data_IF_000089252738
#
_entry.id   IF_000089252738
#
_cell.length_a   1.000
_cell.length_b   1.000
_cell.length_c   1.000
_cell.angle_alpha   90.00
_cell.angle_beta   90.00
_cell.angle_gamma   90.00
#
_symmetry.space_group_name_H-M   'P 1'
#
loop_
_entity.id
_entity.type
_entity.pdbx_description
1 polymer ?
#
# COMPACT_ATOMS: atom_id res chain seq x y z
N UNK A 1 -5.11 -16.25 0.66
CA UNK A 1 -3.79 -16.81 -0.01
C UNK A 1 -4.62 -16.19 -1.21
N UNK A 2 -3.99 -14.98 -1.65
CA UNK A 2 -4.00 -14.43 -3.33
C UNK A 2 -3.06 -15.45 -4.32
N UNK A 3 -4.43 -15.62 -5.29
CA UNK A 3 -3.25 -16.91 -5.86
C UNK A 3 -2.53 -15.97 -7.23
N UNK A 4 -1.45 -16.47 -6.25
CA UNK A 4 -0.16 -15.81 -7.38
C UNK A 4 0.00 -16.96 -8.74
N UNK A 5 -1.38 -16.42 -9.57
CA UNK A 5 -1.07 -16.95 -10.58
C UNK A 5 0.47 -16.33 -11.33
N UNK A 6 1.24 -17.19 -11.76
CA UNK A 6 2.57 -16.73 -12.27
C UNK A 6 2.32 -15.98 -13.61
N UNK A 7 2.45 -15.19 -13.57
CA UNK A 7 2.30 -13.86 -14.91
C UNK A 7 3.38 -14.46 -15.89
N UNK A 8 2.77 -14.83 -16.84
CA UNK A 8 3.39 -15.19 -17.80
C UNK A 8 4.12 -13.81 -18.19
N UNK A 9 5.56 -13.83 -18.11
CA UNK A 9 6.50 -12.92 -18.89
C UNK A 9 6.54 -13.17 -20.08
N UNK A 10 5.95 -11.33 -21.01
CA UNK A 10 6.49 -11.15 -22.24
C UNK A 10 8.02 -11.24 -22.72
N UNK A 11 8.32 -11.62 -24.08
CA UNK A 11 10.24 -11.45 -24.41
C UNK A 11 11.03 -10.79 -24.00
N UNK A 12 10.50 -8.89 -24.02
CA UNK A 12 11.02 -8.26 -23.78
C UNK A 12 11.61 -8.16 -22.11
N UNK A 13 10.64 -8.92 -21.40
CA UNK A 13 10.51 -8.75 -19.98
C UNK A 13 12.13 -9.75 -19.72
N UNK A 14 11.90 -11.13 -20.02
CA UNK A 14 12.61 -12.13 -20.46
C UNK A 14 14.01 -12.07 -20.65
N UNK A 15 13.93 -11.11 -21.97
CA UNK A 15 15.34 -10.54 -22.27
C UNK A 15 15.92 -9.32 -21.28
N UNK A 16 15.12 -8.65 -20.75
CA UNK A 16 15.77 -7.79 -19.76
C UNK A 16 16.32 -8.52 -18.45
N UNK A 17 15.46 -9.26 -17.89
CA UNK A 17 15.98 -10.25 -16.74
C UNK A 17 17.20 -10.76 -16.85
N UNK A 18 17.44 -11.70 -18.34
CA UNK A 18 18.48 -12.10 -18.95
C UNK A 18 19.70 -11.14 -18.79
N UNK A 19 19.38 -9.71 -19.45
CA UNK A 19 21.00 -9.03 -19.24
C UNK A 19 21.23 -8.43 -17.91
N UNK A 20 19.70 -8.58 -17.22
CA UNK A 20 20.53 -7.90 -15.54
C UNK A 20 21.11 -9.03 -15.21
N UNK A 21 21.06 -10.43 -15.30
CA UNK A 21 21.83 -11.50 -14.72
C UNK A 21 23.13 -11.31 -14.88
N UNK A 22 23.39 -10.94 -15.95
CA UNK A 22 24.78 -10.97 -16.97
C UNK A 22 25.34 -9.85 -16.62
N UNK A 23 24.76 -8.72 -15.99
CA UNK A 23 25.39 -7.38 -15.98
C UNK A 23 24.63 -6.69 -15.31
N UNK A 24 25.08 -6.38 -14.17
CA UNK A 24 24.38 -5.93 -13.14
C UNK A 24 24.62 -3.92 -13.55
N UNK A 25 25.43 -3.51 -14.55
CA UNK A 25 25.20 -2.15 -14.83
C UNK A 25 23.81 -2.10 -15.91
N UNK A 26 23.35 -3.29 -16.18
CA UNK A 26 21.71 -3.63 -16.73
C UNK A 26 21.03 -3.02 -16.02
N UNK A 27 21.16 -3.25 -14.71
CA UNK A 27 19.91 -2.71 -13.69
C UNK A 27 20.19 -1.37 -13.43
N UNK A 28 21.46 -0.94 -13.31
CA UNK A 28 21.48 0.57 -13.08
C UNK A 28 20.96 1.43 -14.28
N UNK A 29 21.24 1.03 -15.51
CA UNK A 29 20.67 1.61 -16.48
C UNK A 29 18.91 1.91 -16.41
N UNK A 30 18.51 0.50 -16.20
CA UNK A 30 16.82 0.27 -15.91
C UNK A 30 16.28 1.31 -15.07
N UNK A 31 16.87 1.39 -13.60
CA UNK A 31 16.48 2.62 -12.85
C UNK A 31 16.81 3.67 -12.95
N UNK A 32 17.20 4.29 -13.89
CA UNK A 32 17.94 5.48 -14.90
C UNK A 32 16.69 5.81 -15.40
N UNK A 33 16.10 4.78 -16.19
CA UNK A 33 15.21 4.89 -17.06
C UNK A 33 13.77 5.03 -16.70
N UNK A 34 13.75 4.76 -15.26
CA UNK A 34 12.27 5.49 -14.68
C UNK A 34 12.30 6.79 -14.54
N UNK A 35 13.47 7.58 -15.22
CA UNK A 35 13.59 9.12 -15.53
C UNK A 35 13.30 9.58 -16.20
N UNK A 36 13.59 8.36 -17.61
CA UNK A 36 13.78 8.76 -18.98
C UNK A 36 12.20 9.72 -19.14
N UNK A 37 12.97 10.28 -20.72
CA UNK A 37 11.54 11.47 -21.02
C UNK A 37 10.44 10.89 -21.82
N UNK A 38 10.65 9.15 -21.86
CA UNK A 38 9.68 8.49 -22.54
C UNK A 38 8.90 7.60 -21.93
N UNK A 39 7.98 7.98 -22.18
CA UNK A 39 6.67 7.64 -21.14
C UNK A 39 6.82 5.51 -20.97
N UNK A 40 6.92 5.04 -22.45
CA UNK A 40 7.11 4.05 -22.53
C UNK A 40 7.95 3.29 -22.12
N UNK A 41 9.54 3.67 -22.06
CA UNK A 41 10.54 3.58 -21.25
C UNK A 41 10.38 3.34 -19.53
N UNK A 42 10.01 4.55 -19.03
CA UNK A 42 9.25 4.66 -17.84
C UNK A 42 8.29 3.45 -17.33
N UNK A 43 7.56 3.52 -18.33
CA UNK A 43 6.64 1.84 -17.71
C UNK A 43 7.22 0.56 -17.86
N UNK A 44 7.83 0.15 -19.00
CA UNK A 44 8.60 -0.58 -19.35
C UNK A 44 9.95 -0.85 -17.94
N UNK A 45 10.68 -0.42 -17.27
CA UNK A 45 11.37 -0.16 -16.89
C UNK A 45 10.73 -0.45 -15.13
N UNK A 46 9.90 0.33 -14.82
CA UNK A 46 9.32 0.11 -13.64
C UNK A 46 8.38 -1.58 -13.82
N UNK A 47 8.04 -2.14 -14.71
CA UNK A 47 7.46 -3.64 -14.87
C UNK A 47 8.89 -4.22 -14.35
N UNK A 48 9.60 -4.12 -14.83
CA UNK A 48 10.81 -5.02 -15.13
C UNK A 48 11.34 -5.08 -13.34
N UNK A 49 11.29 -3.42 -12.96
CA UNK A 49 11.69 -3.55 -11.25
C UNK A 49 10.73 -4.23 -10.43
N UNK A 50 9.41 -4.86 -10.91
CA UNK A 50 8.41 -5.17 -9.92
C UNK A 50 8.90 -6.38 -9.57
N UNK A 51 8.89 -6.53 -11.22
CA UNK A 51 9.13 -8.45 -11.46
C UNK A 51 10.79 -8.99 -10.41
N UNK A 52 10.98 -7.74 -10.43
CA UNK A 52 12.70 -8.37 -9.75
C UNK A 52 12.54 -8.06 -8.46
N UNK A 53 11.45 -7.15 -7.71
CA UNK A 53 11.01 -7.06 -6.29
C UNK A 53 10.67 -8.55 -5.73
N UNK A 54 9.21 -9.26 -6.84
CA UNK A 54 9.10 -10.34 -6.58
C UNK A 54 9.87 -11.32 -6.63
N UNK A 55 11.18 -11.26 -7.70
CA UNK A 55 12.15 -12.60 -7.53
C UNK A 55 13.49 -12.67 -6.60
N UNK A 56 14.11 -11.39 -6.58
CA UNK A 56 15.65 -10.78 -6.03
C UNK A 56 15.30 -9.35 -5.85
N UNK A 57 14.47 -9.41 -4.64
CA UNK A 57 13.92 -8.21 -4.02
C UNK A 57 15.85 -7.09 -3.49
N UNK A 58 16.42 -7.76 -2.83
CA UNK A 58 17.97 -7.95 -2.75
C UNK A 58 19.05 -7.17 -3.79
N UNK A 59 18.67 -6.69 -4.38
CA UNK A 59 19.47 -6.40 -5.99
C UNK A 59 18.98 -5.27 -5.94
N UNK A 60 17.43 -4.68 -5.89
CA UNK A 60 17.13 -3.20 -5.62
C UNK A 60 17.46 -2.23 -4.40
N UNK A 61 18.05 -3.15 -3.02
CA UNK A 61 18.68 -2.49 -1.99
C UNK A 61 19.40 -1.24 -2.05
N UNK A 62 20.45 -1.49 -3.40
CA UNK A 62 21.04 0.56 -3.13
C UNK A 62 20.05 1.30 -4.20
N UNK A 63 19.14 1.26 -4.53
CA UNK A 63 17.54 1.92 -5.41
C UNK A 63 16.58 1.84 -4.42
N UNK A 64 16.31 2.21 -3.17
CA UNK A 64 15.36 2.76 -2.38
C UNK A 64 15.26 3.64 -2.73
N UNK A 65 15.81 4.68 -3.00
CA UNK A 65 15.65 6.39 -3.19
C UNK A 65 15.30 6.73 -4.42
N UNK A 66 15.97 5.85 -5.29
CA UNK A 66 15.15 6.16 -6.52
C UNK A 66 13.80 5.45 -7.11
N UNK A 67 13.62 4.56 -6.62
CA UNK A 67 12.27 4.42 -6.28
C UNK A 67 11.14 5.12 -5.91
N UNK A 68 11.37 5.79 -4.84
CA UNK A 68 10.55 6.20 -3.85
C UNK A 68 10.84 7.68 -4.94
N UNK A 69 11.70 8.67 -5.85
CA UNK A 69 11.54 9.37 -6.48
C UNK A 69 10.55 8.96 -7.57
N UNK A 70 10.75 7.51 -8.42
CA UNK A 70 9.69 7.23 -9.23
C UNK A 70 8.46 7.51 -9.19
N UNK A 71 7.80 7.61 -7.68
CA UNK A 71 6.57 7.73 -7.58
C UNK A 71 6.23 9.26 -7.78
N UNK A 72 6.91 10.06 -8.15
CA UNK A 72 6.56 11.40 -8.82
C UNK A 72 6.23 11.66 -10.09
N UNK A 73 6.40 10.12 -10.78
CA UNK A 73 6.35 10.36 -12.56
C UNK A 73 4.83 10.35 -12.79
N UNK A 74 4.32 11.11 -13.96
CA UNK A 74 2.82 11.38 -13.77
C UNK A 74 1.81 10.44 -14.65
N UNK A 75 2.73 9.28 -14.56
CA UNK A 75 1.34 7.91 -15.04
C UNK A 75 1.33 7.06 -14.06
N UNK A 76 -0.04 6.47 -13.74
CA UNK A 76 -0.27 5.22 -12.77
C UNK A 76 0.47 4.16 -13.01
N UNK A 77 0.78 3.95 -14.60
CA UNK A 77 1.56 2.32 -13.96
C UNK A 77 3.20 2.63 -13.76
N UNK A 78 3.93 3.10 -13.74
CA UNK A 78 5.11 3.64 -13.21
C UNK A 78 4.98 3.64 -12.00
N UNK A 79 3.86 3.89 -11.36
CA UNK A 79 3.84 4.46 -9.66
C UNK A 79 2.98 3.06 -9.04
N UNK A 80 2.51 2.39 -9.70
CA UNK A 80 1.78 1.33 -9.00
C UNK A 80 3.07 0.23 -8.97
N UNK A 81 2.94 -0.33 -10.04
CA UNK A 81 5.12 -0.81 -10.51
C UNK A 81 5.99 -0.63 -9.54
N UNK A 82 6.57 0.20 -8.69
CA UNK A 82 7.15 1.33 -8.23
C UNK A 82 6.95 1.05 -6.84
N UNK A 83 5.39 0.95 -6.24
CA UNK A 83 4.81 1.24 -4.84
C UNK A 83 4.90 -0.52 -4.57
N UNK A 84 4.63 -1.60 -5.81
CA UNK A 84 4.43 -2.87 -5.42
C UNK A 84 6.16 -3.13 -5.28
N UNK A 85 6.72 -2.57 -6.07
CA UNK A 85 8.39 -3.09 -5.76
C UNK A 85 8.77 -2.70 -4.20
N UNK A 86 8.54 -1.41 -3.75
CA UNK A 86 8.93 -0.89 -2.40
C UNK A 86 8.12 -1.46 -1.30
N UNK A 87 7.16 -2.17 -1.57
CA UNK A 87 6.35 -3.66 -0.63
C UNK A 87 7.23 -4.09 -0.42
N UNK A 88 8.18 -5.45 -1.58
CA UNK A 88 8.38 -6.28 -0.94
C UNK A 88 9.65 -5.86 -0.63
N UNK A 89 10.28 -4.67 -0.48
CA UNK A 89 11.46 -4.13 0.41
C UNK A 89 11.44 -3.43 1.74
N UNK A 90 10.29 -3.34 2.19
CA UNK A 90 9.53 -3.35 3.29
C UNK A 90 10.25 -3.91 4.84
N UNK A 91 10.15 -5.20 4.40
CA UNK A 91 10.72 -5.92 5.38
C UNK A 91 12.29 -5.92 5.96
N UNK A 92 13.24 -5.13 5.24
CA UNK A 92 14.51 -4.70 5.35
C UNK A 92 14.52 -2.82 5.56
N UNK A 93 13.93 -2.36 4.46
CA UNK A 93 13.75 -1.16 4.56
C UNK A 93 12.90 -0.08 4.44
N UNK A 94 11.90 -0.40 6.13
CA UNK A 94 11.00 0.23 6.28
C UNK A 94 11.00 1.71 6.60
N UNK A 95 12.58 1.82 7.38
CA UNK A 95 12.86 3.13 7.52
C UNK A 95 12.71 3.78 6.27
N UNK A 96 13.88 3.48 5.52
CA UNK A 96 14.15 4.40 4.06
C UNK A 96 12.69 4.91 3.83
N UNK A 97 12.41 3.67 3.22
CA UNK A 97 10.50 3.52 2.62
C UNK A 97 9.72 4.38 3.46
N UNK A 98 9.76 5.14 4.19
CA UNK A 98 8.96 6.02 5.13
C UNK A 98 9.07 7.41 4.44
N UNK A 99 9.94 7.75 3.47
CA UNK A 99 9.91 8.93 2.66
C UNK A 99 9.01 8.76 1.72
N UNK A 100 8.24 7.16 1.55
CA UNK A 100 7.73 6.93 0.04
C UNK A 100 6.19 7.75 0.75
N UNK A 101 6.04 8.15 2.01
CA UNK A 101 4.44 8.03 2.51
C UNK A 101 3.59 9.02 1.65
N UNK A 102 3.96 10.70 1.11
CA UNK A 102 3.21 11.36 0.56
C UNK A 102 3.00 10.53 -1.02
N UNK A 103 3.71 10.54 -1.54
CA UNK A 103 3.54 9.30 -2.65
C UNK A 103 2.55 8.68 -2.72
N UNK A 104 2.70 7.42 -1.59
CA UNK A 104 2.04 6.45 -1.51
C UNK A 104 0.35 6.96 -0.87
N UNK A 105 0.28 8.38 -0.13
CA UNK A 105 -0.94 8.98 0.09
C UNK A 105 -1.77 10.06 -1.12
N UNK A 106 -0.89 10.12 -2.14
CA UNK A 106 -0.97 10.62 -3.46
C UNK A 106 -1.93 9.70 -4.18
N UNK A 107 -0.87 8.78 -4.09
CA UNK A 107 -1.80 7.75 -5.33
C UNK A 107 -2.70 6.57 -4.51
N UNK A 108 -3.10 6.57 -3.21
CA UNK A 108 -4.20 6.44 -2.52
C UNK A 108 -5.76 6.94 -2.78
N UNK A 109 -5.29 8.09 -3.07
CA UNK A 109 -6.61 8.54 -3.70
C UNK A 109 -6.74 9.27 -4.88
N UNK A 110 -5.98 8.60 -5.85
CA UNK A 110 -5.76 8.66 -6.78
C UNK A 110 -7.81 8.34 -7.77
N UNK A 111 -7.89 9.51 -8.65
CA UNK A 111 -9.25 9.22 -8.97
C UNK A 111 -9.57 8.61 -10.61
N UNK A 112 -8.35 8.30 -11.18
CA UNK A 112 -8.63 7.81 -12.38
C UNK A 112 -8.15 6.00 -12.37
N UNK A 113 -7.19 5.51 -11.48
CA UNK A 113 -6.70 4.15 -11.40
C UNK A 113 -7.00 3.21 -10.18
N UNK A 114 -7.89 2.73 -10.45
CA UNK A 114 -8.45 1.91 -9.17
C UNK A 114 -6.82 0.79 -8.77
N UNK A 115 -5.60 0.13 -9.93
CA UNK A 115 -4.62 -0.24 -9.56
C UNK A 115 -3.48 0.18 -8.77
N UNK A 116 -3.33 1.44 -9.02
CA UNK A 116 -2.76 2.58 -8.05
C UNK A 116 -2.99 2.75 -6.76
N UNK A 117 -4.57 3.20 -6.34
CA UNK A 117 -4.99 3.15 -5.34
C UNK A 117 -4.60 1.66 -4.26
N UNK A 118 -4.73 0.71 -5.03
CA UNK A 118 -4.52 -0.74 -4.64
C UNK A 118 -3.20 -0.98 -3.88
N UNK A 119 -2.41 -0.80 -5.02
CA UNK A 119 -0.99 -0.78 -4.80
C UNK A 119 -0.53 -0.01 -3.87
N UNK A 120 -1.01 1.33 -3.29
CA UNK A 120 -0.62 2.57 -2.63
C UNK A 120 -1.25 1.78 -1.27
N UNK A 121 -2.63 1.59 -1.14
CA UNK A 121 -2.89 0.63 0.02
C UNK A 121 -2.42 -0.59 0.32
N UNK A 122 -1.71 -1.53 -0.03
CA UNK A 122 -0.94 -2.38 0.03
C UNK A 122 0.38 -1.91 0.58
N UNK A 123 1.45 -1.19 -0.06
CA UNK A 123 1.99 -0.38 0.50
C UNK A 123 2.25 0.03 2.34
N UNK A 124 1.31 0.96 2.15
CA UNK A 124 0.56 1.43 3.41
C UNK A 124 0.20 0.49 4.48
N UNK A 125 -0.20 -0.64 4.06
CA UNK A 125 -0.77 -1.64 5.14
C UNK A 125 0.42 -2.36 5.49
N UNK A 126 1.53 -2.85 4.49
CA UNK A 126 2.86 -3.58 5.33
C UNK A 126 4.09 -2.84 5.95
N UNK A 127 3.93 -1.36 4.86
CA UNK A 127 4.79 -0.67 5.98
C UNK A 127 4.20 0.13 7.14
N UNK A 128 2.85 0.40 7.69
CA UNK A 128 2.15 0.30 8.56
C UNK A 128 2.05 -0.91 9.39
N UNK A 129 2.79 -2.37 9.27
CA UNK A 129 2.72 -3.38 10.20
C UNK A 129 3.76 -3.70 10.55
N UNK A 130 4.88 -2.72 10.50
CA UNK A 130 6.36 -3.16 10.93
C UNK A 130 6.70 -2.70 12.13
N UNK A 131 5.97 -1.38 12.66
CA UNK A 131 5.86 -1.27 13.98
C UNK A 131 4.56 -0.50 14.64
N UNK A 132 4.54 -0.07 15.63
CA UNK A 132 3.44 0.79 16.35
C UNK A 132 3.35 2.18 15.92
N UNK A 133 4.56 2.77 15.70
CA UNK A 133 4.20 4.08 15.93
C UNK A 133 4.02 4.28 14.03
N UNK A 134 4.30 3.32 13.10
CA UNK A 134 4.41 3.26 12.24
C UNK A 134 2.64 2.85 11.30
N UNK A 135 2.24 1.95 12.37
CA UNK A 135 0.82 1.94 12.29
C UNK A 135 -0.66 3.23 13.02
N UNK A 136 -0.23 3.39 13.71
CA UNK A 136 -0.70 4.80 14.23
C UNK A 136 -0.59 6.23 13.04
N UNK A 137 0.75 6.00 12.36
CA UNK A 137 0.68 7.32 11.19
C UNK A 137 0.30 6.66 9.96
N UNK A 138 -0.50 5.47 9.66
CA UNK A 138 -1.00 4.99 8.41
C UNK A 138 -2.20 4.90 8.29
N UNK A 139 -2.78 4.87 9.89
CA UNK A 139 -4.44 4.28 10.12
C UNK A 139 -5.11 5.75 9.69
N UNK A 140 -5.01 6.52 9.74
CA UNK A 140 -6.13 7.88 9.51
C UNK A 140 -6.15 8.02 8.06
N UNK A 141 -5.55 7.52 7.07
CA UNK A 141 -5.53 7.38 5.93
C UNK A 141 -6.09 6.19 4.88
N UNK A 142 -5.64 4.98 5.79
CA UNK A 142 -6.17 3.63 5.59
C UNK A 142 -7.72 3.47 5.90
N UNK A 143 -8.21 4.40 7.04
CA UNK A 143 -9.46 4.37 7.40
C UNK A 143 -10.41 4.91 6.68
N UNK A 144 -10.13 6.24 6.18
CA UNK A 144 -10.27 7.23 5.16
C UNK A 144 -11.12 5.84 3.56
N UNK A 145 -9.70 5.73 3.25
CA UNK A 145 -9.66 4.54 2.08
C UNK A 145 -10.56 3.61 2.03
N UNK A 146 -10.96 3.38 3.15
CA UNK A 146 -11.66 1.92 3.58
C UNK A 146 -13.07 2.56 3.25
N UNK A 147 -13.49 3.47 3.79
CA UNK A 147 -14.58 4.46 4.01
C UNK A 147 -15.14 4.86 2.23
N UNK A 148 -13.80 5.36 1.48
CA UNK A 148 -14.09 5.99 -0.09
C UNK A 148 -14.14 4.76 -0.88
N UNK A 149 -13.84 3.41 -0.43
CA UNK A 149 -13.77 2.46 -1.34
C UNK A 149 -14.54 1.50 -1.41
N UNK A 150 -15.30 1.27 0.06
CA UNK A 150 -15.84 -0.08 0.43
C UNK A 150 -17.02 -0.64 -0.75
N UNK A 151 -17.29 -0.04 -1.86
CA UNK A 151 -18.12 -0.36 -2.34
C UNK A 151 -17.73 -0.55 -4.10
N UNK A 152 -15.99 -0.66 -4.02
CA UNK A 152 -15.50 -0.69 -5.23
C UNK A 152 -15.22 -2.15 -5.21
N UNK A 153 -14.50 -3.02 -6.68
CA UNK A 153 -14.32 -4.33 -7.08
C UNK A 153 -12.77 -4.54 -6.44
N UNK A 154 -12.04 -3.74 -6.05
CA UNK A 154 -10.70 -3.88 -5.51
C UNK A 154 -10.64 -3.57 -3.88
N UNK A 155 -11.95 -3.39 -3.14
CA UNK A 155 -12.07 -3.47 -1.69
C UNK A 155 -11.79 -4.73 -1.02
N UNK A 156 -12.27 -5.78 -1.99
CA UNK A 156 -11.97 -7.22 -1.76
C UNK A 156 -10.64 -7.83 -1.55
N UNK A 157 -9.73 -7.06 -2.61
CA UNK A 157 -8.27 -7.03 -2.30
C UNK A 157 -7.62 -6.70 -1.42
N UNK A 158 -8.13 -5.51 -1.17
CA UNK A 158 -7.78 -4.33 0.21
C UNK A 158 -7.87 -4.99 1.79
N UNK A 159 -9.24 -5.57 1.63
CA UNK A 159 -9.23 -6.46 2.81
C UNK A 159 -8.34 -7.63 3.34
N UNK A 160 -7.94 -7.79 2.04
CA UNK A 160 -6.62 -8.99 2.28
C UNK A 160 -5.47 -8.15 2.93
N UNK A 161 -5.50 -7.16 2.17
CA UNK A 161 -3.73 -6.42 2.50
C UNK A 161 -4.02 -5.94 4.33
N UNK A 162 -5.61 -5.84 4.58
CA UNK A 162 -6.10 -4.93 6.15
C UNK A 162 -5.93 -6.67 7.07
N UNK A 163 -6.04 -7.94 6.63
CA UNK A 163 -5.70 -8.78 7.03
C UNK A 163 -4.48 -8.86 7.60
N UNK A 164 -3.17 -8.75 6.55
CA UNK A 164 -1.72 -8.89 6.67
C UNK A 164 -1.55 -7.35 7.93
N UNK A 165 -2.12 -6.51 7.55
CA UNK A 165 -2.21 -4.83 8.49
C UNK A 165 -2.03 -5.89 9.78
N UNK A 166 -3.80 -6.51 10.23
CA UNK A 166 -4.15 -6.51 11.41
C UNK A 166 -2.95 -7.59 12.23
N UNK A 167 -2.05 -8.86 11.43
CA UNK A 167 -1.57 -9.66 11.91
C UNK A 167 -0.10 -8.68 12.34
N UNK A 168 -0.07 -7.85 11.56
CA UNK A 168 1.43 -7.04 12.11
C UNK A 168 1.83 -6.20 13.33
N UNK A 169 2.94 -6.15 13.77
CA UNK A 169 3.20 -4.88 14.94
C UNK A 169 1.96 -3.36 15.04
N UNK A 170 0.87 -3.72 15.00
CA UNK A 170 0.37 -2.43 14.76
C UNK A 170 -0.01 -2.00 16.49
N UNK A 171 -0.26 -0.80 17.08
CA UNK A 171 -1.01 -0.36 18.16
C UNK A 171 -2.33 -0.88 18.53
N UNK A 172 -2.08 -0.76 19.95
CA UNK A 172 -3.79 -1.20 20.19
C UNK A 172 -4.55 -0.40 19.90
N UNK A 173 -4.62 0.92 20.18
CA UNK A 173 -6.42 2.07 19.69
C UNK A 173 -6.00 1.76 18.25
N UNK A 174 -5.21 1.31 17.16
CA UNK A 174 -5.32 1.13 15.51
C UNK A 174 -6.08 0.12 15.92
N UNK A 175 -5.72 -0.88 15.89
CA UNK A 175 -6.22 -2.69 16.72
C UNK A 175 -7.92 -2.15 16.95
N UNK A 176 -8.01 -1.42 17.90
CA UNK A 176 -9.53 -0.85 18.37
C UNK A 176 -10.70 -0.41 17.09
N UNK A 177 -9.93 0.47 16.57
CA UNK A 177 -10.67 1.44 15.55
C UNK A 177 -10.72 0.37 14.47
N UNK A 178 -9.81 -0.27 14.08
CA UNK A 178 -9.89 -1.49 12.70
C UNK A 178 -11.13 -2.23 12.93
N UNK A 179 -11.00 -3.38 14.27
CA UNK A 179 -12.13 -3.93 14.73
C UNK A 179 -13.40 -3.38 14.64
N UNK A 180 -13.66 -2.04 15.12
CA UNK A 180 -14.85 -1.34 15.44
C UNK A 180 -15.15 -1.14 13.67
N UNK A 181 -14.50 -0.73 12.88
CA UNK A 181 -14.73 -0.77 11.04
C UNK A 181 -15.32 -1.23 10.94
N UNK A 182 -14.60 -3.04 10.81
CA UNK A 182 -15.18 -3.83 10.17
C UNK A 182 -15.99 -4.82 10.90
N UNK A 183 -16.61 -4.54 12.11
CA UNK A 183 -17.44 -4.74 13.29
C UNK A 183 -18.93 -5.31 12.30
N UNK A 184 -19.36 -4.07 11.51
CA UNK A 184 -20.74 -3.66 10.66
C UNK A 184 -20.42 -5.33 10.04
N UNK A 185 -19.65 -5.04 8.98
CA UNK A 185 -19.40 -6.45 7.90
C UNK A 185 -18.90 -7.92 8.71
N UNK A 186 -18.65 -7.65 9.50
CA UNK A 186 -18.41 -8.89 9.71
C UNK A 186 -19.64 -9.84 10.51
N UNK A 187 -20.41 -8.67 10.99
CA UNK A 187 -22.22 -9.31 10.77
C UNK A 187 -23.26 -9.35 9.82
N UNK A 188 -22.74 -8.46 9.07
CA UNK A 188 -24.12 -8.20 8.33
C UNK A 188 -23.59 -7.61 6.65
N UNK A 189 -22.31 -8.26 6.15
CA UNK A 189 -21.38 -7.80 5.45
C UNK A 189 -22.66 -8.93 4.05
N UNK A 190 -22.35 -8.04 2.90
CA UNK A 190 -23.19 -8.82 1.60
C UNK A 190 -22.03 -9.56 1.04
N UNK A 191 -22.36 -10.84 0.50
CA UNK A 191 -21.24 -11.83 -0.16
C UNK A 191 -20.93 -12.92 0.75
N UNK A 192 -20.01 -13.66 0.15
CA UNK A 192 -19.20 -14.68 1.28
C UNK A 192 -18.21 -14.50 1.66
N UNK A 193 -17.43 -13.75 0.81
CA UNK A 193 -16.14 -13.29 1.33
C UNK A 193 -16.09 -11.81 1.99
N UNK A 194 -16.71 -10.97 2.02
CA UNK A 194 -16.63 -9.67 2.02
C UNK A 194 -17.30 -10.14 4.23
N UNK A 195 -18.16 -10.37 4.45
CA UNK A 195 -18.50 -10.95 5.59
C UNK A 195 -17.72 -12.04 6.23
N UNK A 196 -17.09 -13.32 5.79
CA UNK A 196 -15.71 -14.05 6.35
C UNK A 196 -14.80 -13.27 6.44
N UNK A 197 -14.10 -12.34 5.53
CA UNK A 197 -12.99 -11.99 5.67
C UNK A 197 -12.61 -10.67 7.02
N UNK A 198 -14.04 -9.70 7.15
CA UNK A 198 -14.06 -9.13 7.81
C UNK A 198 -13.75 -9.42 9.20
N UNK A 199 -15.04 -10.60 9.49
CA UNK A 199 -15.17 -11.12 10.49
C UNK A 199 -14.02 -12.32 11.17
N UNK A 200 -13.08 -12.85 10.07
CA UNK A 200 -11.70 -12.83 10.47
C UNK A 200 -10.88 -12.34 11.22
N UNK A 201 -10.80 -10.87 10.63
CA UNK A 201 -9.87 -9.78 11.04
C UNK A 201 -10.79 -9.53 12.35
N UNK A 202 -12.18 -8.97 12.61
CA UNK A 202 -12.55 -8.87 13.71
C UNK A 202 -11.75 -9.51 15.15
N UNK A 203 -12.53 -11.40 14.76
CA UNK A 203 -12.13 -11.90 15.35
C UNK A 203 -10.18 -12.51 16.11
N UNK A 204 -10.04 -12.16 14.76
CA UNK A 204 -8.33 -11.74 15.25
C UNK A 204 -8.03 -10.66 16.15
N UNK A 205 -8.16 -9.46 16.02
CA UNK A 205 -7.96 -8.49 16.65
C UNK A 205 -8.47 -8.20 18.05
N UNK A 206 -9.91 -8.85 18.33
CA UNK A 206 -10.97 -8.77 19.29
C UNK A 206 -10.06 -9.51 20.40
N UNK A 207 -9.59 -11.10 19.68
CA UNK A 207 -9.00 -12.45 20.51
C UNK A 207 -7.06 -11.56 21.14
N UNK A 208 -6.59 -11.15 20.15
CA UNK A 208 -5.22 -10.75 20.21
C UNK A 208 -4.98 -9.43 20.76
N UNK A 209 -6.09 -8.63 20.81
CA UNK A 209 -5.86 -6.98 22.02
C UNK A 209 -6.68 -7.17 23.35
N UNK A 210 -7.57 -8.41 23.69
CA UNK A 210 -8.61 -8.87 24.22
C UNK A 210 -9.50 -7.41 24.30
N UNK A 211 -10.27 -6.99 22.64
CA UNK A 211 -11.11 -6.56 23.04
C UNK A 211 -12.37 -6.64 23.51
N UNK A 212 -13.33 -5.55 24.22
CA UNK A 212 -14.72 -5.83 24.30
C UNK A 212 -15.72 -5.56 23.64
N UNK A 213 -15.58 -4.06 23.45
CA UNK A 213 -16.75 -3.28 22.65
C UNK A 213 -15.68 -2.42 21.81
N UNK A 214 -14.94 -2.81 20.93
CA UNK A 214 -14.26 -2.00 19.95
C UNK A 214 -14.96 -0.95 18.98
N UNK A 215 -14.40 0.01 19.02
CA UNK A 215 -15.04 1.41 18.33
C UNK A 215 -14.55 1.92 17.56
N UNK A 216 -15.41 2.26 15.88
CA UNK A 216 -14.53 2.76 14.98
C UNK A 216 -14.15 4.59 15.79
N UNK A 217 -12.94 4.46 14.41
CA UNK A 217 -12.73 6.38 15.09
C UNK A 217 -13.67 7.30 14.57
N UNK A 218 -13.74 7.75 15.18
CA UNK A 218 -14.60 9.41 15.32
C UNK A 218 -13.95 9.97 14.46
N UNK A 219 -14.43 10.93 13.38
CA UNK A 219 -14.28 11.98 12.46
C UNK A 219 -13.85 12.81 13.78
N UNK A 220 -12.38 13.58 13.71
CA UNK A 220 -11.97 14.78 14.40
C UNK A 220 -12.77 16.24 13.96
N UNK A 221 -13.66 16.29 14.95
CA UNK A 221 -14.75 17.96 14.31
C UNK A 221 -13.57 18.79 13.90
N UNK A 222 -13.79 19.65 12.76
CA UNK A 222 -12.50 20.82 12.65
C UNK A 222 -13.03 21.49 13.92
N UNK A 223 -11.62 22.23 14.43
CA UNK A 223 -11.96 23.44 15.25
C UNK A 223 -12.59 24.29 14.26
N UNK A 224 -13.66 24.60 15.20
CA UNK A 224 -14.03 26.19 14.54
C UNK A 224 -12.51 27.51 15.22
N UNK A 225 -11.77 27.37 14.49
CA UNK A 225 -11.11 28.58 14.73
C UNK A 225 -12.24 30.03 14.51
N UNK A 226 -12.73 29.91 16.36
CA UNK A 226 -12.83 31.02 16.49
C UNK A 226 -12.50 32.56 16.02
N UNK A 227 -12.76 33.08 14.47
CA UNK A 227 -12.42 34.71 14.08
C UNK A 227 -13.32 35.30 15.29
N UNK A 228 -12.87 35.66 16.14
CA UNK A 228 -13.63 36.98 16.95
C UNK A 228 -13.47 38.64 15.87
N UNK A 229 -14.78 38.42 15.19
CA UNK A 229 -14.97 40.13 14.14
C UNK A 229 -14.79 40.96 15.39
N UNK A 230 -13.80 41.74 15.45
CA UNK A 230 -13.51 42.82 15.88
C UNK A 230 -14.49 44.29 15.69
N UNK A 231 -15.46 44.15 16.61
CA UNK A 231 -16.33 45.08 16.59
C UNK A 231 -16.02 46.46 15.44
N UNK A 232 -16.55 47.42 14.66
CA UNK A 232 -16.49 48.69 14.34
C UNK A 232 -17.93 48.96 14.18
#
# INVERSE_FOLDING_TARGET
MADTKERELDTQEVEALAQIERDGAALAALIEDLSSSSRRTRQFSARVVAILAQREPKLLDPYVSDLIDALYRPEAQTRWEVLDALSELVPDHAKEIGAAFEGAETALFDELSATLRLSAFHLLCVWGATERGRSKKVWPIIDEAIQCYHGDLEYRDMLGYLHEFAQGKIAGDVAEELAGRLSFDAENGKGSYLKARSREIYDMLVKRFKLDAPKKRVRAQAKDDDVEEDEE
#
